data_IF_571555088086
#
_entry.id   IF_571555088086
#
_cell.length_a   1.000
_cell.length_b   1.000
_cell.length_c   1.000
_cell.angle_alpha   90.00
_cell.angle_beta   90.00
_cell.angle_gamma   90.00
#
_symmetry.space_group_name_H-M   'P 1'
#
loop_
_entity.id
_entity.type
_entity.pdbx_description
1 polymer ?
#
# COMPACT_ATOMS: atom_id res chain seq x y z
N UNK A 1 -25.40 -12.04 9.34
CA UNK A 1 -24.83 -11.36 10.12
C UNK A 1 -23.24 -10.75 9.41
N UNK A 2 -24.07 -9.42 9.05
CA UNK A 2 -23.65 -8.46 7.92
C UNK A 2 -22.18 -7.83 9.41
N UNK A 3 -21.25 -8.28 8.66
CA UNK A 3 -19.96 -7.39 9.33
C UNK A 3 -19.54 -5.68 8.62
N UNK A 4 -20.11 -4.98 9.91
CA UNK A 4 -20.40 -3.17 9.73
C UNK A 4 -18.45 -3.09 9.67
N UNK A 5 -17.72 -3.24 8.22
CA UNK A 5 -16.63 -2.68 8.13
C UNK A 5 -16.65 -1.53 8.16
N UNK A 6 -15.75 -0.81 8.96
CA UNK A 6 -15.56 1.09 8.70
C UNK A 6 -14.68 0.71 7.59
N UNK A 7 -15.02 1.60 6.65
CA UNK A 7 -14.15 1.92 5.53
C UNK A 7 -12.92 2.52 5.48
N UNK A 8 -11.83 1.88 5.34
CA UNK A 8 -10.57 3.03 5.85
C UNK A 8 -10.48 3.59 4.62
N UNK A 9 -10.04 4.86 5.12
CA UNK A 9 -9.57 5.68 4.30
C UNK A 9 -8.07 6.09 3.81
N UNK A 10 -7.83 5.71 2.59
CA UNK A 10 -6.55 6.52 1.97
C UNK A 10 -6.72 7.40 1.66
N UNK A 11 -5.69 8.45 2.50
CA UNK A 11 -5.64 9.97 1.65
C UNK A 11 -4.23 9.85 0.83
N UNK A 12 -4.99 10.21 -0.29
CA UNK A 12 -3.78 10.31 -1.74
C UNK A 12 -3.43 11.03 -1.54
N UNK A 13 -3.67 12.57 -1.03
CA UNK A 13 -2.74 13.80 -1.31
C UNK A 13 -1.60 13.64 -0.31
N UNK A 14 -1.45 12.70 1.05
CA UNK A 14 -0.24 13.29 1.86
C UNK A 14 0.83 12.80 1.38
N UNK A 15 1.51 12.61 2.18
CA UNK A 15 3.26 12.11 1.89
C UNK A 15 3.09 10.68 1.91
N UNK A 16 4.21 10.60 0.22
CA UNK A 16 4.37 8.75 -0.06
C UNK A 16 4.68 8.23 1.15
N UNK A 17 5.27 8.43 1.97
CA UNK A 17 5.89 7.54 3.22
C UNK A 17 5.04 7.48 3.92
N UNK A 18 3.73 8.30 4.23
CA UNK A 18 3.03 8.09 4.80
C UNK A 18 1.61 7.35 4.28
N UNK A 19 1.45 7.52 3.11
CA UNK A 19 0.73 6.80 2.32
C UNK A 19 0.77 5.36 2.35
N UNK A 20 2.72 4.92 1.93
CA UNK A 20 2.94 3.63 2.35
C UNK A 20 2.66 2.91 3.87
N UNK A 21 3.02 3.87 4.21
CA UNK A 21 2.40 2.93 6.05
C UNK A 21 1.22 2.97 5.67
N UNK A 22 0.15 3.54 5.81
CA UNK A 22 -1.30 3.38 5.79
C UNK A 22 -1.47 2.24 5.08
N UNK A 23 -1.60 1.98 3.34
CA UNK A 23 -0.67 0.87 3.10
C UNK A 23 -1.07 -0.20 3.87
N UNK A 24 0.96 -0.37 4.29
CA UNK A 24 0.99 -1.65 5.32
C UNK A 24 0.42 -2.19 6.46
N UNK A 25 -0.78 -1.24 6.97
CA UNK A 25 -1.03 -1.46 8.21
C UNK A 25 -2.44 -2.00 7.73
N UNK A 26 -2.74 -2.09 6.82
CA UNK A 26 -4.06 -3.05 6.15
C UNK A 26 -3.59 -4.26 6.11
N UNK A 27 -4.05 -5.26 5.93
CA UNK A 27 -4.13 -6.65 5.47
C UNK A 27 -4.25 -7.31 4.37
N UNK A 28 -3.37 -7.40 3.46
CA UNK A 28 -3.28 -7.91 1.99
C UNK A 28 -2.97 -9.07 1.84
N UNK A 29 -2.70 -10.39 2.89
CA UNK A 29 -2.20 -11.56 2.41
C UNK A 29 -2.84 -12.21 1.32
N UNK A 30 -2.53 -12.89 0.36
CA UNK A 30 -2.66 -13.46 -0.89
C UNK A 30 -3.98 -13.68 -0.54
N UNK A 31 -5.68 -13.57 -1.31
CA UNK A 31 -6.97 -13.70 -0.78
C UNK A 31 -7.71 -13.41 0.43
N UNK A 32 -6.93 -12.25 0.53
CA UNK A 32 -7.41 -11.55 1.83
C UNK A 32 -7.30 -10.17 1.10
N UNK A 33 -7.42 -9.34 0.28
CA UNK A 33 -6.93 -8.02 -0.32
C UNK A 33 -8.36 -7.09 -0.63
N UNK A 34 -9.47 -7.65 -0.26
CA UNK A 34 -10.56 -6.78 -0.32
C UNK A 34 -10.73 -5.31 0.05
N UNK A 35 -10.29 -5.67 1.71
CA UNK A 35 -10.22 -4.60 2.77
C UNK A 35 -9.66 -3.41 2.20
N UNK A 36 -8.47 -3.61 1.59
CA UNK A 36 -7.24 -2.65 0.70
C UNK A 36 -7.86 -2.27 -0.38
N UNK A 37 -8.17 -3.44 -1.22
CA UNK A 37 -8.78 -2.95 -2.94
C UNK A 37 -10.43 -2.01 -2.28
N UNK A 38 -11.13 -2.42 -0.85
CA UNK A 38 -12.00 -1.14 -1.24
C UNK A 38 -11.78 0.24 -0.49
N UNK A 39 -9.77 0.41 0.04
CA UNK A 39 -10.06 1.40 0.69
C UNK A 39 -9.16 2.58 -0.77
N UNK A 40 -8.65 1.44 -1.68
CA UNK A 40 -7.73 1.98 -2.58
C UNK A 40 -9.27 2.52 -3.53
N UNK A 41 -10.36 2.15 -4.16
CA UNK A 41 -11.60 1.84 -4.72
C UNK A 41 -11.98 3.53 -3.90
N UNK A 42 -12.30 3.25 -2.86
CA UNK A 42 -12.48 4.53 -2.45
C UNK A 42 -12.07 5.79 -2.60
N UNK A 43 -10.89 5.56 -2.51
CA UNK A 43 -9.99 7.07 -2.56
C UNK A 43 -9.70 7.60 -4.01
N UNK A 44 -9.40 6.33 -5.22
CA UNK A 44 -9.51 6.67 -6.61
C UNK A 44 -10.86 7.29 -7.25
N UNK A 45 -12.24 6.80 -6.25
CA UNK A 45 -12.82 7.64 -6.77
C UNK A 45 -13.54 8.84 -6.22
N UNK A 46 -12.70 9.75 -5.83
CA UNK A 46 -12.56 10.91 -5.94
C UNK A 46 -11.85 11.47 -6.71
N UNK A 47 -10.97 11.17 -7.28
CA UNK A 47 -10.66 11.50 -8.75
C UNK A 47 -11.32 12.16 -9.68
N UNK A 48 -11.43 13.03 -10.36
CA UNK A 48 -12.33 13.11 -11.42
C UNK A 48 -11.32 13.15 -12.56
N UNK A 49 -12.36 12.54 -13.69
CA UNK A 49 -12.16 11.72 -14.91
C UNK A 49 -11.68 10.55 -14.93
N UNK A 50 -10.97 10.10 -13.56
CA UNK A 50 -11.04 8.39 -13.64
C UNK A 50 -12.39 7.60 -14.17
N UNK A 51 -12.37 6.96 -15.55
CA UNK A 51 -13.04 5.91 -15.51
C UNK A 51 -12.63 4.67 -14.45
N UNK A 52 -13.63 3.87 -13.05
CA UNK A 52 -13.17 2.56 -12.78
C UNK A 52 -13.64 1.76 -12.73
N UNK A 53 -12.88 0.21 -13.20
CA UNK A 53 -13.23 -0.78 -13.22
C UNK A 53 -13.04 -2.02 -12.03
N UNK A 54 -14.11 -2.85 -11.76
CA UNK A 54 -13.54 -3.50 -10.29
C UNK A 54 -13.56 -5.21 -10.68
N UNK A 55 -12.95 -5.93 -10.80
CA UNK A 55 -12.93 -7.94 -10.73
C UNK A 55 -12.08 -8.55 -9.87
N UNK A 56 -13.63 -8.59 -8.42
CA UNK A 56 -12.74 -8.99 -7.41
C UNK A 56 -12.03 -8.17 -7.07
N UNK A 57 -10.98 -8.05 -6.35
CA UNK A 57 -10.39 -7.57 -5.28
C UNK A 57 -8.93 -6.62 -6.60
N UNK A 58 -9.09 -6.98 -7.60
CA UNK A 58 -8.58 -5.79 -8.68
C UNK A 58 -9.56 -4.65 -9.12
N UNK A 59 -8.38 -3.73 -9.39
CA UNK A 59 -8.67 -2.54 -9.79
C UNK A 59 -8.01 -1.85 -10.71
N UNK A 60 -8.83 -1.17 -11.78
CA UNK A 60 -8.13 -0.89 -12.93
C UNK A 60 -8.92 0.85 -13.16
N UNK A 61 -8.10 1.79 -12.96
CA UNK A 61 -8.58 3.33 -13.16
C UNK A 61 -7.66 3.55 -14.53
N UNK A 62 -8.85 4.51 -15.04
CA UNK A 62 -7.82 4.80 -16.39
C UNK A 62 -8.72 6.37 -16.78
N UNK A 63 -8.01 6.97 -17.65
CA UNK A 63 -8.30 8.36 -17.88
C UNK A 63 -8.83 8.38 -19.52
N UNK A 64 -9.65 8.97 -19.93
CA UNK A 64 -10.43 9.14 -21.36
C UNK A 64 -9.38 10.18 -22.43
N UNK A 65 -8.39 9.81 -22.28
CA UNK A 65 -7.82 11.27 -22.99
C UNK A 65 -7.96 11.51 -24.45
N UNK A 66 -8.37 10.72 -25.23
CA UNK A 66 -8.33 10.72 -26.57
C UNK A 66 -7.24 10.41 -27.26
N UNK A 67 -5.73 10.46 -26.99
CA UNK A 67 -4.09 10.48 -27.25
C UNK A 67 -4.06 8.78 -28.00
N UNK A 68 -3.14 8.76 -29.14
CA UNK A 68 -3.33 7.41 -29.83
C UNK A 68 -2.16 6.70 -29.02
N UNK A 69 -1.65 6.88 -28.03
CA UNK A 69 -1.12 6.27 -27.15
C UNK A 69 -1.31 6.26 -25.80
N UNK A 70 -1.15 5.27 -24.99
CA UNK A 70 -1.44 4.97 -23.42
C UNK A 70 -0.40 4.37 -22.58
N UNK A 71 -0.23 4.85 -21.38
CA UNK A 71 1.02 4.28 -20.64
C UNK A 71 -0.15 3.46 -19.67
N UNK A 72 0.37 2.14 -18.64
CA UNK A 72 0.07 1.15 -18.25
C UNK A 72 0.65 1.56 -16.84
N UNK A 73 0.58 1.81 -15.64
CA UNK A 73 1.16 1.77 -14.48
C UNK A 73 0.40 0.57 -13.49
N UNK A 74 1.36 -0.34 -13.50
CA UNK A 74 0.27 -1.47 -12.56
C UNK A 74 1.18 -2.08 -11.57
N UNK A 75 0.82 -2.65 -10.23
CA UNK A 75 1.13 -3.47 -9.55
C UNK A 75 0.07 -4.38 -8.98
N UNK A 76 0.32 -4.90 -7.44
CA UNK A 76 -0.05 -5.85 -7.21
C UNK A 76 -0.64 -5.67 -5.39
N UNK A 77 -1.86 -5.71 -5.00
CA UNK A 77 -2.22 -5.11 -3.70
C UNK A 77 -1.40 -6.06 -2.83
N UNK A 78 -1.43 -7.97 -3.17
CA UNK A 78 -0.85 -8.65 -2.02
C UNK A 78 0.49 -9.18 -1.34
N UNK A 79 0.32 -9.43 -0.34
CA UNK A 79 1.63 -9.70 0.32
C UNK A 79 1.28 -10.97 0.69
N UNK A 80 2.74 -11.53 0.74
CA UNK A 80 2.93 -12.80 0.79
C UNK A 80 2.97 -12.85 2.60
N UNK A 81 2.27 -14.37 3.65
CA UNK A 81 2.10 -14.40 5.22
C UNK A 81 3.54 -14.13 5.49
N UNK A 82 3.17 -13.58 6.69
CA UNK A 82 4.38 -13.16 7.69
C UNK A 82 5.56 -14.51 7.70
N UNK A 83 6.83 -14.18 7.75
CA UNK A 83 7.45 -15.48 8.21
C UNK A 83 7.63 -16.43 10.01
N UNK A 84 7.37 -17.39 9.67
CA UNK A 84 6.77 -18.40 10.82
C UNK A 84 8.32 -18.27 11.77
N UNK A 85 9.45 -18.67 11.49
CA UNK A 85 10.77 -19.02 11.57
C UNK A 85 11.31 -18.24 12.99
N UNK A 86 11.71 -19.02 13.93
CA UNK A 86 12.36 -18.15 14.90
C UNK A 86 13.05 -17.26 14.99
N UNK A 87 12.78 -15.99 15.49
CA UNK A 87 14.32 -15.11 15.11
C UNK A 87 13.58 -14.08 13.97
N UNK A 88 12.34 -14.63 13.35
CA UNK A 88 11.77 -13.51 12.09
C UNK A 88 11.75 -12.53 13.34
N UNK A 89 12.00 -10.84 12.32
CA UNK A 89 11.30 -9.70 12.48
C UNK A 89 10.04 -9.29 11.62
N UNK A 90 9.50 -10.06 11.30
CA UNK A 90 8.35 -10.35 10.32
C UNK A 90 8.61 -9.33 9.33
N UNK A 91 7.63 -8.26 8.93
CA UNK A 91 7.71 -7.29 7.69
C UNK A 91 8.33 -6.36 7.37
N UNK A 92 8.78 -5.31 6.81
CA UNK A 92 9.09 -4.16 7.13
C UNK A 92 8.23 -3.14 7.78
N UNK A 93 8.78 -2.94 9.14
CA UNK A 93 7.71 -2.04 10.49
C UNK A 93 7.49 -0.56 9.23
N UNK A 94 6.18 0.25 9.25
CA UNK A 94 5.83 1.21 8.92
C UNK A 94 6.51 2.15 10.04
N UNK A 95 7.17 2.25 10.73
CA UNK A 95 7.53 3.09 11.47
C UNK A 95 8.99 2.32 11.85
N UNK A 96 9.78 3.40 12.43
CA UNK A 96 11.21 2.65 13.30
C UNK A 96 11.31 3.37 14.67
N UNK A 97 11.66 2.98 15.71
CA UNK A 97 12.04 3.49 16.77
C UNK A 97 12.91 4.93 16.63
N UNK A 98 13.37 4.60 15.75
CA UNK A 98 14.64 6.02 15.74
C UNK A 98 13.65 7.10 14.97
N UNK A 99 12.13 7.15 14.46
CA UNK A 99 11.69 8.61 14.11
C UNK A 99 11.65 8.94 13.04
N UNK A 100 12.84 8.44 12.01
CA UNK A 100 13.18 8.75 10.69
C UNK A 100 12.78 7.89 9.60
N UNK A 101 11.58 8.25 8.68
CA UNK A 101 11.61 7.37 7.58
C UNK A 101 12.94 7.43 6.52
N UNK A 102 13.51 5.84 6.30
CA UNK A 102 14.03 5.49 5.54
C UNK A 102 15.34 5.50 5.06
N UNK A 103 16.17 5.82 6.62
CA UNK A 103 17.31 6.19 6.39
C UNK A 103 18.20 4.88 7.51
N UNK A 104 18.32 4.05 7.34
CA UNK A 104 19.77 3.34 8.59
C UNK A 104 20.61 4.28 8.79
N UNK A 105 20.80 3.84 10.28
CA UNK A 105 21.71 4.60 10.77
C UNK A 105 23.67 4.02 9.43
N UNK A 106 23.79 5.29 9.35
CA UNK A 106 25.36 5.15 9.01
C UNK A 106 26.06 4.37 9.93
N UNK A 107 26.30 2.81 9.96
CA UNK A 107 27.40 2.57 11.21
C UNK A 107 28.82 3.28 10.72
N UNK A 108 29.00 4.17 11.40
CA UNK A 108 30.73 4.52 11.86
C UNK A 108 31.48 3.41 12.34
N UNK A 109 31.47 2.55 11.80
CA UNK A 109 32.32 1.27 12.16
C UNK A 109 33.70 2.12 12.91
N UNK A 110 34.26 2.65 14.02
CA UNK A 110 35.23 2.77 14.19
C UNK A 110 36.51 1.68 14.43
N UNK A 111 37.34 1.61 13.72
CA UNK A 111 38.02 0.65 14.06
C UNK A 111 38.68 0.04 14.77
N UNK A 112 38.65 -0.99 15.45
CA UNK A 112 39.41 -1.47 16.98
C UNK A 112 41.11 -0.82 16.24
N UNK A 113 41.55 -0.29 17.22
CA UNK A 113 43.02 -0.18 18.09
C UNK A 113 43.71 -1.29 18.22
#
# INVERSE_FOLDING_TARGET
>A
MTVETTPILLDIRQDVALLTAALMDINSVSGNEAALADAVESALRTIPGLQLVRDGDAIIARTELGRPERVILAGHLDTVPLPTVEGSLGTVPATWESGVPGREPCMDAEPPT
#
